data_IF_771078188902
#
_entry.id   IF_771078188902
#
_cell.length_a   1.000
_cell.length_b   1.000
_cell.length_c   1.000
_cell.angle_alpha   90.00
_cell.angle_beta   90.00
_cell.angle_gamma   90.00
#
_symmetry.space_group_name_H-M   'P 1'
#
loop_
_entity.id
_entity.type
_entity.pdbx_description
1 polymer ?
#
# COMPACT_ATOMS: atom_id res chain seq x y z
N UNK A 1 7.97 1.41 2.86
CA UNK A 1 9.29 1.90 3.62
C UNK A 1 10.12 2.58 3.51
N UNK A 2 10.87 2.72 4.29
CA UNK A 2 11.66 3.15 4.63
C UNK A 2 13.15 3.48 3.63
N UNK A 3 13.65 4.86 2.66
CA UNK A 3 15.09 4.58 1.98
C UNK A 3 15.72 4.51 3.30
N UNK A 4 17.20 3.95 2.73
CA UNK A 4 18.56 3.66 3.88
C UNK A 4 18.81 4.81 4.11
N UNK A 5 18.49 6.01 3.91
CA UNK A 5 18.83 7.25 4.24
C UNK A 5 17.64 8.19 4.67
N UNK A 6 16.66 7.41 4.63
CA UNK A 6 15.56 7.96 5.79
C UNK A 6 15.81 9.03 6.95
N UNK A 7 15.16 10.07 7.05
CA UNK A 7 15.34 10.58 8.73
C UNK A 7 14.54 10.56 9.26
N UNK A 8 14.76 10.85 10.51
CA UNK A 8 14.18 11.01 11.92
C UNK A 8 12.99 11.08 12.11
N UNK A 9 12.19 11.62 11.46
CA UNK A 9 10.71 12.20 11.30
C UNK A 9 10.33 11.39 10.08
N UNK A 10 10.66 10.96 8.86
CA UNK A 10 9.79 10.13 8.35
C UNK A 10 9.94 8.45 8.81
N UNK A 11 10.91 8.33 10.07
CA UNK A 11 10.95 7.14 10.61
C UNK A 11 9.20 7.17 11.44
N UNK A 12 9.41 8.43 12.42
CA UNK A 12 8.31 9.05 13.64
C UNK A 12 6.73 9.31 12.63
N UNK A 13 6.60 9.27 11.29
CA UNK A 13 5.57 9.41 10.04
C UNK A 13 5.01 8.11 10.14
N UNK A 14 6.02 7.31 9.31
CA UNK A 14 5.91 5.67 9.62
C UNK A 14 5.81 4.94 10.72
N UNK A 15 6.03 5.19 11.86
CA UNK A 15 5.26 5.06 13.41
C UNK A 15 4.18 5.37 13.40
N UNK A 16 3.88 6.51 13.30
CA UNK A 16 2.39 6.95 13.39
C UNK A 16 1.31 6.16 12.71
N UNK A 17 1.44 6.14 11.34
CA UNK A 17 0.99 5.46 10.24
C UNK A 17 0.73 3.95 10.70
N UNK A 18 1.48 3.07 10.92
CA UNK A 18 1.10 2.20 11.83
C UNK A 18 0.34 2.14 12.81
N UNK A 19 0.43 3.17 13.79
CA UNK A 19 -0.23 3.09 15.43
C UNK A 19 -1.80 3.32 14.79
N UNK A 20 -2.00 3.92 13.71
CA UNK A 20 -3.29 4.28 12.97
C UNK A 20 -3.74 3.20 12.38
N UNK A 21 -3.11 2.07 11.70
CA UNK A 21 -3.64 0.56 11.25
C UNK A 21 -3.62 -0.35 12.58
N UNK A 22 -2.68 -0.45 13.61
CA UNK A 22 -3.31 -1.03 14.87
C UNK A 22 -4.61 -0.83 15.52
N UNK A 23 -5.36 0.16 15.35
CA UNK A 23 -6.19 1.09 15.84
C UNK A 23 -7.38 0.36 15.62
N UNK A 24 -7.40 0.54 14.04
CA UNK A 24 -8.76 0.16 13.06
C UNK A 24 -9.04 -1.22 13.23
N UNK A 25 -8.12 -2.00 13.99
CA UNK A 25 -8.38 -3.62 13.84
C UNK A 25 -9.00 -4.50 12.20
N UNK A 26 -9.85 -5.34 12.72
CA UNK A 26 -10.24 -6.10 11.53
C UNK A 26 -11.53 -5.41 11.09
N UNK A 27 -10.99 -4.89 9.69
CA UNK A 27 -12.17 -4.68 8.44
C UNK A 27 -12.19 -5.52 7.02
N UNK A 28 -13.51 -5.69 6.68
CA UNK A 28 -13.08 -6.31 5.33
C UNK A 28 -12.81 -5.75 3.90
N UNK A 29 -12.41 -4.25 3.86
CA UNK A 29 -12.07 -3.76 3.07
C UNK A 29 -10.74 -2.60 3.52
N UNK A 30 -10.12 -3.30 4.38
CA UNK A 30 -8.73 -2.66 5.21
C UNK A 30 -8.02 -3.86 5.55
N UNK A 31 -6.63 -3.94 4.29
CA UNK A 31 -5.81 -4.64 4.57
C UNK A 31 -5.53 -4.79 6.39
N UNK A 32 -5.52 -6.12 6.71
CA UNK A 32 -5.67 -6.23 8.44
C UNK A 32 -3.85 -6.45 8.67
N UNK A 33 -3.62 -5.88 9.34
CA UNK A 33 -2.39 -5.62 10.18
C UNK A 33 -2.27 -6.60 11.57
N UNK A 34 -1.47 -7.32 11.00
CA UNK A 34 -0.55 -8.44 12.04
C UNK A 34 0.02 -8.46 12.56
N UNK A 35 1.08 -7.38 12.54
CA UNK A 35 2.08 -7.13 13.53
C UNK A 35 3.55 -6.57 12.68
N UNK A 36 4.20 -5.78 13.63
CA UNK A 36 5.60 -5.47 13.29
C UNK A 36 6.61 -5.47 14.00
N UNK A 37 7.83 -5.91 13.43
CA UNK A 37 8.98 -5.80 14.09
C UNK A 37 9.76 -4.33 14.47
N UNK A 38 9.94 -4.00 15.63
CA UNK A 38 10.10 -2.40 15.44
C UNK A 38 12.06 -2.78 16.39
N UNK A 39 12.15 -3.67 16.66
CA UNK A 39 13.31 -4.02 17.68
C UNK A 39 14.56 -4.28 17.38
N UNK A 40 15.39 -3.64 16.98
CA UNK A 40 17.13 -3.93 16.54
C UNK A 40 16.86 -4.20 14.97
N UNK A 41 16.56 -3.31 14.15
CA UNK A 41 16.69 -3.21 12.24
C UNK A 41 15.91 -2.45 11.99
N UNK A 42 15.23 -2.52 10.64
CA UNK A 42 14.73 -1.85 9.95
C UNK A 42 13.35 -2.46 10.33
N UNK A 43 12.18 -1.23 10.30
CA UNK A 43 11.00 -1.70 10.44
C UNK A 43 10.43 -2.41 9.50
N UNK A 44 9.94 -3.66 10.09
CA UNK A 44 8.73 -4.38 9.01
C UNK A 44 7.61 -4.83 9.61
N UNK A 45 6.58 -4.58 8.30
CA UNK A 45 5.36 -4.68 8.73
C UNK A 45 4.86 -6.36 8.49
N UNK A 46 3.85 -6.56 8.89
CA UNK A 46 3.47 -8.28 8.98
C UNK A 46 1.93 -8.17 8.51
N UNK A 47 1.43 -8.06 7.39
CA UNK A 47 0.27 -8.04 7.14
C UNK A 47 -0.55 -8.90 6.57
N UNK A 48 -2.01 -9.23 6.44
CA UNK A 48 -2.57 -10.06 5.56
C UNK A 48 -2.25 -10.19 3.90
N UNK A 49 -1.93 -11.72 3.19
CA UNK A 49 -1.48 -11.56 1.70
C UNK A 49 -2.84 -11.71 1.01
N UNK A 50 -2.29 -10.12 -0.11
CA UNK A 50 -3.36 -10.03 -0.90
C UNK A 50 -3.10 -10.72 -2.20
N UNK A 51 -3.76 -12.05 -2.68
CA UNK A 51 -3.06 -12.58 -3.56
C UNK A 51 -3.04 -12.38 -5.64
N UNK A 52 -4.70 -11.31 -5.09
CA UNK A 52 -4.81 -10.53 -6.19
C UNK A 52 -3.99 -8.99 -6.73
N UNK A 53 -2.84 -9.21 -5.86
CA UNK A 53 -2.03 -7.58 -6.27
C UNK A 53 -3.10 -6.30 -5.50
N UNK A 54 -2.93 -5.12 -6.75
CA UNK A 54 -3.43 -3.88 -6.63
C UNK A 54 -4.50 -3.33 -7.54
N UNK A 55 -5.14 -2.28 -7.50
CA UNK A 55 -6.48 -2.53 -8.18
C UNK A 55 -5.63 -1.42 -9.41
N UNK A 56 -4.85 -0.80 -9.35
CA UNK A 56 -4.46 -0.37 -10.72
C UNK A 56 -3.72 -1.17 -11.58
N UNK A 57 -3.16 -1.75 -10.90
CA UNK A 57 -2.86 -2.86 -12.32
C UNK A 57 -4.00 -3.74 -12.64
N UNK A 58 -4.50 -3.83 -12.01
CA UNK A 58 -5.67 -4.57 -12.50
C UNK A 58 -6.87 -3.76 -13.37
N UNK A 59 -6.75 -2.38 -12.99
CA UNK A 59 -7.47 -1.96 -13.81
C UNK A 59 -6.53 -1.76 -14.90
N UNK A 60 -5.16 -1.54 -15.32
CA UNK A 60 -4.86 -1.34 -16.50
C UNK A 60 -4.87 -2.72 -17.29
N UNK A 61 -4.75 -3.58 -16.64
CA UNK A 61 -5.16 -5.05 -17.49
C UNK A 61 -6.30 -4.89 -18.32
N UNK A 62 -7.21 -4.80 -17.43
CA UNK A 62 -8.80 -4.62 -18.00
C UNK A 62 -9.33 -3.37 -18.60
N UNK A 63 -8.25 -2.57 -18.50
CA UNK A 63 -9.00 -1.31 -19.44
C UNK A 63 -9.95 -1.88 -20.79
N UNK A 64 -11.09 -1.23 -20.52
CA UNK A 64 -11.79 -2.06 -22.11
C UNK A 64 -11.39 -0.83 -23.08
N UNK A 65 -11.52 -1.83 -24.36
CA UNK A 65 -10.97 -1.17 -25.57
C UNK A 65 -11.44 -0.21 -26.59
N UNK A 66 -12.35 0.44 -25.73
CA UNK A 66 -13.05 1.38 -27.25
C UNK A 66 -12.78 2.80 -25.75
N UNK A 67 -12.13 2.89 -24.77
CA UNK A 67 -11.51 4.00 -23.76
C UNK A 67 -9.61 4.51 -24.90
N UNK A 68 -9.62 3.37 -25.62
CA UNK A 68 -8.34 3.43 -25.86
C UNK A 68 -8.45 4.36 -27.65
N UNK A 69 -9.56 4.03 -28.59
CA UNK A 69 -10.14 4.71 -29.44
C UNK A 69 -10.23 6.24 -29.58
N UNK A 70 -10.78 6.69 -28.26
CA UNK A 70 -11.70 8.02 -27.94
C UNK A 70 -10.37 8.31 -27.47
N UNK A 71 -9.35 8.44 -27.48
CA UNK A 71 -8.14 9.08 -27.26
C UNK A 71 -7.46 9.10 -28.55
N UNK A 72 -7.40 8.01 -29.32
CA UNK A 72 -6.18 8.38 -30.58
C UNK A 72 -7.72 9.22 -31.29
N UNK A 73 -8.95 9.64 -31.53
CA UNK A 73 -9.82 10.43 -32.01
C UNK A 73 -9.55 12.19 -31.60
N UNK A 74 -9.09 12.31 -30.56
CA UNK A 74 -9.00 13.59 -29.98
C UNK A 74 -7.48 14.26 -29.96
N UNK A 75 -6.70 13.64 -30.74
CA UNK A 75 -5.39 14.17 -31.55
C UNK A 75 -5.53 14.28 -32.67
#
# INVERSE_FOLDING_TARGET
MLKENATDAELSDLISEMETMKEIGIHKNIVNFLGACTVQGPLFLIVEYCPHGNLRDFLRENRPLCWTQRRQQLS
#
